data_IF_246915238388
#
_entry.id   IF_246915238388
#
_cell.length_a   1.000
_cell.length_b   1.000
_cell.length_c   1.000
_cell.angle_alpha   90.00
_cell.angle_beta   90.00
_cell.angle_gamma   90.00
#
_symmetry.space_group_name_H-M   'P 1'
#
loop_
_entity.id
_entity.type
_entity.pdbx_description
1 polymer ?
#
# COMPACT_ATOMS: atom_id res chain seq x y z
N UNK A 1 -19.66 -11.36 -23.12
CA UNK A 1 -19.23 -11.56 -21.91
C UNK A 1 -18.68 -10.45 -21.03
N UNK A 2 -17.66 -9.89 -21.75
CA UNK A 2 -16.83 -8.63 -21.35
C UNK A 2 -17.89 -7.43 -21.11
N UNK A 3 -18.85 -6.90 -22.28
CA UNK A 3 -20.26 -6.07 -21.69
C UNK A 3 -20.50 -6.63 -20.32
N UNK A 4 -20.75 -7.56 -20.17
CA UNK A 4 -21.66 -8.18 -19.27
C UNK A 4 -20.64 -7.32 -17.82
N UNK A 5 -19.30 -7.92 -18.04
CA UNK A 5 -18.71 -7.77 -16.54
C UNK A 5 -18.41 -5.79 -16.25
N UNK A 6 -18.61 -4.60 -17.33
CA UNK A 6 -18.28 -3.61 -17.59
C UNK A 6 -19.71 -3.26 -17.44
N UNK A 7 -20.88 -3.94 -18.23
CA UNK A 7 -21.98 -3.37 -17.37
C UNK A 7 -22.49 -2.69 -16.10
N UNK A 8 -22.68 -1.43 -15.73
CA UNK A 8 -23.02 -1.45 -14.28
C UNK A 8 -24.55 -1.77 -13.66
N UNK A 9 -25.45 -1.86 -14.32
CA UNK A 9 -26.25 -2.97 -14.06
C UNK A 9 -26.27 -4.50 -13.82
N UNK A 10 -25.23 -4.74 -14.30
CA UNK A 10 -25.17 -6.15 -13.97
C UNK A 10 -23.52 -6.77 -12.99
N UNK A 11 -22.45 -6.02 -12.90
CA UNK A 11 -21.31 -6.36 -12.40
C UNK A 11 -20.61 -4.78 -11.66
N UNK A 12 -21.12 -3.94 -12.94
CA UNK A 12 -20.39 -2.54 -12.82
C UNK A 12 -18.92 -2.38 -12.69
N UNK A 13 -18.07 -3.19 -13.69
CA UNK A 13 -16.20 -2.71 -13.22
C UNK A 13 -15.91 -1.56 -13.52
N UNK A 14 -16.60 -1.39 -14.44
CA UNK A 14 -16.06 0.04 -15.42
C UNK A 14 -16.24 0.87 -14.58
N UNK A 15 -15.01 1.89 -14.40
CA UNK A 15 -14.77 3.29 -13.55
C UNK A 15 -14.51 2.68 -12.62
N UNK A 16 -14.86 1.87 -11.43
CA UNK A 16 -14.40 1.48 -10.41
C UNK A 16 -12.88 1.10 -10.27
N UNK A 17 -12.28 1.66 -9.06
CA UNK A 17 -10.90 1.19 -8.34
C UNK A 17 -10.69 0.22 -8.49
N UNK A 18 -9.68 -0.67 -8.83
CA UNK A 18 -9.39 -2.36 -8.72
C UNK A 18 -9.14 -2.59 -7.37
N UNK A 19 -9.13 -1.77 -6.20
CA UNK A 19 -9.29 -2.21 -4.71
C UNK A 19 -10.90 -2.31 -4.22
N UNK A 20 -11.54 -1.51 -4.71
CA UNK A 20 -13.33 -1.27 -5.03
C UNK A 20 -13.56 -3.29 -5.41
N UNK A 21 -12.71 -3.87 -6.05
CA UNK A 21 -13.34 -5.14 -6.57
C UNK A 21 -13.41 -6.23 -5.52
N UNK A 22 -14.14 -7.23 -5.92
CA UNK A 22 -13.96 -8.58 -5.35
C UNK A 22 -12.56 -9.38 -5.85
N UNK A 23 -11.63 -9.67 -5.24
CA UNK A 23 -10.96 -10.63 -5.86
C UNK A 23 -10.90 -12.03 -5.70
N UNK A 24 -11.62 -12.81 -4.75
CA UNK A 24 -11.45 -14.17 -5.09
C UNK A 24 -13.15 -14.80 -4.58
N UNK A 25 -13.14 -15.69 -6.19
CA UNK A 25 -14.40 -16.31 -6.17
C UNK A 25 -15.30 -17.21 -5.67
N UNK A 26 -14.30 -18.00 -4.71
CA UNK A 26 -14.15 -19.50 -4.11
C UNK A 26 -14.10 -19.37 -3.09
N UNK A 27 -14.13 -18.21 -2.15
CA UNK A 27 -13.53 -18.80 -0.53
C UNK A 27 -15.18 -18.10 0.38
N UNK A 28 -14.80 -18.27 1.40
CA UNK A 28 -15.94 -17.25 2.60
C UNK A 28 -15.76 -16.18 2.70
N UNK A 29 -14.65 -15.31 1.63
CA UNK A 29 -14.42 -13.90 1.68
C UNK A 29 -14.25 -13.85 -0.11
N UNK A 30 -15.37 -14.38 -0.45
CA UNK A 30 -15.53 -13.92 -2.14
C UNK A 30 -16.04 -12.90 -2.28
N UNK A 31 -16.48 -11.81 -1.52
CA UNK A 31 -17.48 -10.60 -1.52
C UNK A 31 -16.51 -9.95 -0.91
N UNK A 32 -15.56 -9.56 -0.10
CA UNK A 32 -14.00 -8.83 0.45
C UNK A 32 -13.42 -8.23 -0.90
N UNK A 33 -13.53 -6.99 -1.15
CA UNK A 33 -12.43 -6.36 -2.34
C UNK A 33 -11.28 -6.21 -1.64
N UNK A 34 -10.07 -6.11 -2.27
CA UNK A 34 -9.06 -6.02 -1.88
C UNK A 34 -8.96 -5.00 -0.71
N UNK A 35 -9.48 -3.93 -0.63
CA UNK A 35 -8.96 -3.17 0.16
C UNK A 35 -9.71 -3.76 1.38
N UNK A 36 -10.36 -3.93 1.79
CA UNK A 36 -11.09 -4.78 2.99
C UNK A 36 -9.88 -5.60 3.54
N UNK A 37 -9.35 -6.38 2.41
CA UNK A 37 -8.32 -7.41 2.79
C UNK A 37 -7.05 -7.31 3.04
N UNK A 38 -6.66 -5.76 2.83
CA UNK A 38 -5.39 -5.10 3.10
C UNK A 38 -5.74 -4.86 4.32
N UNK A 39 -7.12 -3.60 4.61
CA UNK A 39 -7.18 -3.40 6.62
C UNK A 39 -7.08 -4.37 7.26
N UNK A 40 -7.64 -5.79 6.88
CA UNK A 40 -7.35 -7.00 7.61
C UNK A 40 -5.93 -7.04 8.18
N UNK A 41 -5.50 -7.33 6.67
CA UNK A 41 -4.03 -8.42 6.98
C UNK A 41 -3.04 -6.91 7.61
N UNK A 42 -3.33 -5.66 7.32
CA UNK A 42 -2.57 -4.79 8.36
C UNK A 42 -2.68 -5.07 10.17
N UNK A 43 -4.15 -5.04 10.22
CA UNK A 43 -4.54 -5.34 11.65
C UNK A 43 -4.15 -6.48 12.40
N UNK A 44 -3.90 -7.15 11.78
CA UNK A 44 -3.40 -8.69 11.49
C UNK A 44 -1.92 -8.41 12.16
N UNK A 45 -1.10 -7.71 11.11
CA UNK A 45 0.08 -7.47 10.94
C UNK A 45 1.08 -6.64 12.05
N UNK A 46 -0.01 -5.42 12.47
CA UNK A 46 0.02 -4.67 13.72
C UNK A 46 -0.41 -5.13 15.06
N UNK A 47 -0.82 -5.96 15.26
CA UNK A 47 -1.52 -6.67 16.50
C UNK A 47 -0.61 -6.63 17.38
N UNK A 48 -1.03 -5.70 18.32
CA UNK A 48 -0.43 -5.46 19.90
C UNK A 48 0.15 -4.30 19.39
N UNK A 49 -0.12 -3.23 19.13
CA UNK A 49 -0.04 -1.59 18.40
C UNK A 49 -1.01 -1.26 18.68
N UNK A 50 -1.11 0.21 19.65
CA UNK A 50 -2.14 1.12 19.58
C UNK A 50 -2.42 1.39 18.48
N UNK A 51 -1.92 1.94 17.48
CA UNK A 51 -2.68 2.63 16.43
C UNK A 51 -1.88 1.29 15.13
N UNK A 52 -2.96 1.03 14.39
CA UNK A 52 -2.87 0.65 13.43
C UNK A 52 -3.04 1.70 11.80
N UNK A 53 -1.99 2.54 11.62
CA UNK A 53 -2.25 3.60 10.38
C UNK A 53 -2.36 2.49 8.67
N UNK A 54 -3.15 3.09 8.33
CA UNK A 54 -3.22 2.60 6.68
C UNK A 54 -3.94 3.23 5.79
N UNK A 55 -2.76 3.91 4.69
CA UNK A 55 -3.07 5.03 4.05
C UNK A 55 -3.03 4.13 2.71
N UNK A 56 -4.16 4.53 1.83
CA UNK A 56 -3.90 4.27 0.43
C UNK A 56 -4.15 5.99 -0.59
N UNK A 57 -3.38 5.57 -1.93
CA UNK A 57 -2.94 6.90 -2.92
C UNK A 57 -4.38 6.19 -3.47
N UNK A 58 -5.61 6.79 -3.80
CA UNK A 58 -6.62 6.77 -4.69
C UNK A 58 -6.88 8.07 -5.74
N UNK A 59 -7.65 7.78 -7.01
CA UNK A 59 -8.19 8.91 -7.62
C UNK A 59 -9.47 9.19 -6.40
N UNK A 60 -9.21 10.76 -6.95
CA UNK A 60 -10.69 11.45 -5.82
C UNK A 60 -12.00 11.57 -6.08
N UNK A 61 -12.24 11.34 -7.38
CA UNK A 61 -13.57 10.91 -7.59
C UNK A 61 -14.04 9.66 -7.23
N UNK A 62 -13.12 8.29 -6.39
CA UNK A 62 -13.76 7.50 -5.96
C UNK A 62 -13.38 7.58 -4.30
N UNK A 63 -12.91 8.42 -3.74
CA UNK A 63 -13.43 8.70 -2.70
C UNK A 63 -14.37 7.96 -1.59
N UNK A 64 -15.48 8.52 -2.38
CA UNK A 64 -17.01 7.99 -1.48
C UNK A 64 -17.28 6.70 -1.21
N UNK A 65 -16.73 6.25 -2.78
CA UNK A 65 -16.75 4.29 -2.43
C UNK A 65 -15.53 4.09 -1.66
N UNK A 66 -14.74 4.27 -1.29
CA UNK A 66 -13.81 3.93 -0.46
C UNK A 66 -13.86 4.03 0.94
N UNK A 67 -14.57 5.32 1.25
CA UNK A 67 -15.68 5.79 2.22
C UNK A 67 -16.64 5.24 2.85
N UNK A 68 -17.63 4.72 1.67
CA UNK A 68 -18.71 3.56 1.77
C UNK A 68 -18.46 1.77 2.23
N UNK A 69 -17.11 1.54 1.51
CA UNK A 69 -16.24 0.14 2.39
C UNK A 69 -15.93 0.41 3.35
N UNK A 70 -15.05 1.23 4.04
CA UNK A 70 -14.81 1.33 5.11
C UNK A 70 -15.65 1.52 6.06
N UNK A 71 -17.12 2.83 6.25
CA UNK A 71 -17.97 1.90 7.10
C UNK A 71 -18.76 0.75 7.35
N UNK A 72 -18.76 0.14 6.26
CA UNK A 72 -18.97 -1.41 5.96
C UNK A 72 -18.65 -2.37 6.65
N UNK A 73 -16.93 -1.94 6.54
CA UNK A 73 -16.19 -2.89 7.01
C UNK A 73 -15.69 -2.36 8.57
N UNK A 74 -15.96 -1.07 9.23
CA UNK A 74 -16.17 -0.30 10.58
C UNK A 74 -17.49 -1.45 11.38
N UNK A 75 -18.58 -1.87 10.49
CA UNK A 75 -19.22 -2.72 11.25
C UNK A 75 -18.98 -4.08 11.49
N UNK A 76 -18.10 -4.90 10.69
CA UNK A 76 -18.03 -6.00 10.39
C UNK A 76 -16.28 -6.49 12.04
N UNK A 77 -16.04 -5.22 11.84
CA UNK A 77 -14.74 -5.23 12.91
C UNK A 77 -14.99 -5.60 13.95
N UNK A 78 -14.51 -5.79 14.96
CA UNK A 78 -14.39 -5.95 16.45
C UNK A 78 -14.24 -4.60 17.01
N UNK A 79 -14.78 -4.20 18.08
CA UNK A 79 -14.80 -2.69 18.86
C UNK A 79 -13.31 -2.34 18.58
N UNK A 80 -12.48 -3.56 19.54
CA UNK A 80 -10.94 -2.89 19.36
C UNK A 80 -10.17 -2.52 18.37
N UNK A 81 -10.38 -3.58 17.14
CA UNK A 81 -10.22 -2.94 15.90
C UNK A 81 -10.56 -2.23 15.39
N UNK A 82 -11.67 -1.78 15.57
CA UNK A 82 -12.40 -0.43 14.86
C UNK A 82 -11.68 0.65 15.84
N UNK A 83 -11.19 0.92 17.22
CA UNK A 83 -10.68 1.99 17.53
C UNK A 83 -9.44 1.84 17.25
N UNK A 84 -8.29 1.06 17.23
CA UNK A 84 -6.97 1.36 16.96
C UNK A 84 -6.82 1.53 15.22
N UNK A 85 -7.68 0.99 14.54
CA UNK A 85 -7.72 1.78 13.05
C UNK A 85 -7.85 2.66 12.22
N UNK A 86 -6.43 3.34 12.10
CA UNK A 86 -6.11 4.60 11.65
C UNK A 86 -6.44 4.83 9.39
N UNK A 87 -7.27 5.34 8.93
CA UNK A 87 -7.52 4.62 7.50
C UNK A 87 -7.04 6.28 6.75
N UNK A 88 -6.00 6.56 6.12
CA UNK A 88 -5.56 8.32 5.93
C UNK A 88 -6.19 7.73 4.20
N UNK A 89 -6.31 8.68 3.09
CA UNK A 89 -6.79 8.34 1.74
C UNK A 89 -5.55 9.65 1.29
N UNK A 90 -5.20 9.81 0.17
CA UNK A 90 -3.96 10.94 -0.51
C UNK A 90 -4.35 10.69 -1.78
N UNK A 91 -4.55 11.44 -2.93
CA UNK A 91 -4.69 12.13 -4.27
C UNK A 91 -3.19 11.91 -4.95
N UNK A 92 -3.23 11.35 -6.15
CA UNK A 92 -1.92 11.23 -7.56
C UNK A 92 -1.97 13.12 -7.70
N UNK A 93 -0.83 13.60 -7.47
CA UNK A 93 -0.75 14.68 -7.91
C UNK A 93 -0.80 15.22 -9.64
N UNK A 94 -1.71 15.86 -10.31
CA UNK A 94 -2.04 15.35 -11.66
C UNK A 94 -0.54 16.06 -12.44
N UNK A 95 0.16 16.49 -11.73
CA UNK A 95 1.60 17.35 -12.54
C UNK A 95 2.35 16.16 -12.61
N UNK A 96 2.22 14.64 -12.23
CA UNK A 96 3.06 13.49 -12.42
C UNK A 96 2.33 12.77 -13.51
N UNK A 97 1.26 12.58 -13.84
CA UNK A 97 0.49 12.40 -15.07
C UNK A 97 1.25 12.28 -16.67
N UNK A 98 1.39 11.53 -17.36
CA UNK A 98 1.79 11.01 -18.39
C UNK A 98 1.29 11.61 -19.79
N UNK A 99 1.77 11.98 -20.83
CA UNK A 99 1.41 12.06 -21.82
C UNK A 99 1.01 11.02 -22.36
N UNK A 100 -0.27 10.86 -23.24
CA UNK A 100 -0.75 9.52 -24.21
C UNK A 100 -0.35 9.49 -25.24
N UNK A 101 0.33 8.56 -25.67
CA UNK A 101 0.73 8.22 -27.22
C UNK A 101 -0.38 7.22 -27.85
N UNK A 102 -0.12 7.62 -29.31
CA UNK A 102 -0.58 6.43 -29.97
C UNK A 102 0.45 5.39 -30.36
N UNK A 103 0.35 4.39 -31.27
CA UNK A 103 1.24 3.34 -31.59
C UNK A 103 2.69 4.16 -32.67
N UNK A 104 2.02 5.02 -33.39
CA UNK A 104 3.09 5.80 -34.16
C UNK A 104 4.08 7.12 -33.15
N UNK A 105 3.78 6.52 -32.29
CA UNK A 105 4.31 7.87 -31.32
C UNK A 105 3.90 9.14 -31.53
N UNK A 106 2.98 8.92 -31.87
CA UNK A 106 1.74 10.68 -32.31
C UNK A 106 1.16 11.27 -30.81
N UNK A 107 1.48 12.12 -29.87
CA UNK A 107 0.36 12.78 -29.16
C UNK A 107 -0.93 12.41 -29.80
N UNK A 108 -1.38 11.52 -28.25
CA UNK A 108 -3.04 11.37 -27.98
C UNK A 108 -3.68 12.36 -28.14
N UNK A 109 -5.10 12.98 -28.78
CA UNK A 109 -5.97 13.91 -28.26
C UNK A 109 -7.18 13.69 -28.02
N UNK A 110 -8.27 14.49 -27.72
CA UNK A 110 -9.30 14.15 -27.72
C UNK A 110 -9.97 14.89 -29.03
N UNK A 111 -11.56 15.00 -28.88
CA UNK A 111 -12.27 15.40 -30.27
C UNK A 111 -12.19 16.80 -29.67
N UNK A 112 -11.92 17.43 -28.90
CA UNK A 112 -11.57 19.15 -29.19
C UNK A 112 -10.05 19.47 -29.05
N UNK A 113 -9.02 18.21 -29.50
CA UNK A 113 -7.27 18.63 -29.79
C UNK A 113 -6.74 18.60 -28.75
N UNK A 114 -7.35 18.95 -27.58
CA UNK A 114 -6.79 18.41 -26.37
C UNK A 114 -5.89 17.14 -26.23
N UNK A 115 -4.64 17.81 -25.49
CA UNK A 115 -3.78 16.38 -24.79
C UNK A 115 -4.19 15.54 -23.76
N UNK A 116 -4.64 13.82 -24.33
CA UNK A 116 -4.74 13.38 -23.53
C UNK A 116 -3.86 12.93 -22.06
N UNK A 117 -4.13 13.35 -21.07
CA UNK A 117 -3.19 12.88 -19.98
C UNK A 117 -3.52 11.62 -19.35
N UNK A 118 -2.77 10.68 -18.81
CA UNK A 118 -3.31 9.42 -17.77
C UNK A 118 -2.24 9.48 -17.08
N UNK A 119 -2.84 8.91 -15.70
CA UNK A 119 -2.05 8.67 -14.68
C UNK A 119 -1.09 7.62 -14.55
N UNK A 120 0.30 8.01 -14.27
CA UNK A 120 1.96 7.86 -14.00
C UNK A 120 1.44 6.43 -13.12
N UNK A 121 2.71 5.57 -13.33
CA UNK A 121 3.08 4.09 -12.19
C UNK A 121 3.46 4.69 -10.96
N UNK A 122 3.85 3.79 -10.37
CA UNK A 122 4.10 3.98 -8.83
C UNK A 122 5.03 4.54 -8.70
N UNK A 123 5.93 5.06 -9.47
CA UNK A 123 6.88 6.64 -9.27
C UNK A 123 6.44 7.64 -9.10
N UNK A 124 5.24 7.61 -9.48
CA UNK A 124 4.05 9.18 -9.26
C UNK A 124 4.01 9.57 -8.16
N UNK A 125 3.25 7.91 -6.78
CA UNK A 125 3.09 7.97 -6.01
C UNK A 125 4.32 8.56 -4.70
N UNK A 126 5.68 8.72 -5.17
CA UNK A 126 6.74 9.03 -4.35
C UNK A 126 6.59 10.14 -3.32
N UNK A 127 5.74 11.06 -3.58
CA UNK A 127 5.34 12.44 -3.37
C UNK A 127 3.88 12.01 -2.12
N UNK A 128 3.17 11.05 -2.43
CA UNK A 128 2.34 10.81 -1.12
C UNK A 128 3.01 10.31 -0.49
N UNK A 129 4.20 8.69 -0.14
CA UNK A 129 4.39 8.61 0.41
C UNK A 129 5.56 9.28 1.15
N UNK A 130 6.74 9.89 0.95
CA UNK A 130 7.06 11.08 1.75
C UNK A 130 6.60 12.01 2.58
N UNK A 131 5.17 11.96 2.66
CA UNK A 131 4.58 13.44 3.50
C UNK A 131 4.09 12.45 5.30
N UNK A 132 4.84 10.83 4.80
CA UNK A 132 4.85 10.05 5.99
C UNK A 132 6.25 10.26 7.04
N UNK A 133 6.04 10.47 8.27
CA UNK A 133 7.39 9.97 8.90
C UNK A 133 6.94 9.29 9.55
N UNK A 134 7.57 8.09 9.74
CA UNK A 134 7.77 6.71 10.37
C UNK A 134 8.93 6.03 9.99
N UNK A 135 9.59 5.58 11.64
CA UNK A 135 10.53 4.52 11.33
C UNK A 135 10.18 3.44 10.57
N UNK A 136 9.10 3.16 10.22
CA UNK A 136 9.20 1.24 9.37
C UNK A 136 7.81 1.71 8.67
N UNK A 137 7.48 1.57 7.28
CA UNK A 137 6.67 1.31 6.87
C UNK A 137 6.34 0.26 5.46
N UNK A 138 5.30 -0.44 5.61
CA UNK A 138 5.20 -1.21 4.44
C UNK A 138 4.64 -1.11 3.75
N UNK A 139 5.23 -1.18 2.14
CA UNK A 139 4.85 -0.33 0.96
C UNK A 139 4.30 -1.80 -0.02
N UNK A 140 2.58 -2.01 -0.21
CA UNK A 140 2.17 -2.62 -1.12
C UNK A 140 1.75 -2.38 -1.87
N UNK A 141 1.63 -3.22 -3.33
CA UNK A 141 0.56 -3.07 -4.20
C UNK A 141 -0.71 -3.68 -3.95
N UNK A 142 -2.35 -3.09 -4.27
CA UNK A 142 -3.52 -3.25 -4.09
C UNK A 142 -3.85 -4.96 -4.53
N UNK A 143 -3.42 -5.64 -5.47
CA UNK A 143 -3.40 -6.77 -5.72
C UNK A 143 -2.22 -7.56 -4.86
N UNK A 144 -1.58 -7.10 -3.99
CA UNK A 144 -0.62 -7.90 -3.22
C UNK A 144 -1.81 -8.61 -1.53
N UNK A 145 -2.88 -9.21 -2.00
CA UNK A 145 -3.44 -9.71 -1.14
C UNK A 145 -3.68 -11.05 -1.16
N UNK A 146 -3.60 -12.04 0.27
CA UNK A 146 -4.00 -13.01 0.29
C UNK A 146 -5.21 -13.36 1.08
N UNK A 147 -6.19 -14.44 0.73
CA UNK A 147 -7.39 -14.76 0.89
C UNK A 147 -6.80 -15.05 2.80
N UNK A 148 -7.63 -14.27 3.74
CA UNK A 148 -7.37 -14.56 5.40
C UNK A 148 -6.42 -15.62 5.98
N UNK A 149 -5.37 -16.00 4.88
CA UNK A 149 -4.06 -16.95 5.30
C UNK A 149 -3.26 -16.39 6.35
N UNK A 150 -3.06 -16.51 7.40
CA UNK A 150 -2.49 -16.25 9.07
C UNK A 150 -0.91 -16.31 8.10
N UNK A 151 -0.24 -17.66 7.33
CA UNK A 151 0.81 -18.04 6.97
C UNK A 151 1.73 -16.42 6.24
N UNK A 152 1.14 -16.04 5.68
CA UNK A 152 2.08 -14.65 5.17
C UNK A 152 1.76 -13.68 6.09
N UNK A 153 1.06 -13.66 6.67
CA UNK A 153 0.86 -12.23 8.16
C UNK A 153 2.55 -12.59 8.66
N UNK A 154 2.37 -14.18 9.54
CA UNK A 154 3.46 -14.31 9.71
C UNK A 154 5.01 -14.48 9.82
N UNK A 155 5.02 -14.56 8.69
CA UNK A 155 6.60 -14.13 7.42
C UNK A 155 6.50 -12.61 7.88
N UNK A 156 5.81 -12.11 7.18
CA UNK A 156 5.95 -10.80 7.44
C UNK A 156 5.94 -9.74 8.42
N UNK A 157 5.80 -10.60 9.73
CA UNK A 157 6.10 -10.08 10.76
C UNK A 157 7.32 -10.29 11.11
N UNK A 158 7.82 -11.53 10.94
CA UNK A 158 8.76 -12.42 10.98
C UNK A 158 10.27 -11.06 10.11
N UNK A 159 9.99 -10.79 9.07
CA UNK A 159 10.91 -10.54 7.98
C UNK A 159 10.80 -8.63 8.55
N UNK A 160 9.51 -8.12 9.20
CA UNK A 160 9.43 -6.72 10.11
C UNK A 160 10.06 -6.68 11.37
N UNK A 161 10.49 -8.08 12.06
CA UNK A 161 11.05 -7.62 13.18
C UNK A 161 12.93 -8.00 12.57
N UNK A 162 12.95 -9.14 12.14
CA UNK A 162 14.57 -9.07 11.59
C UNK A 162 15.15 -7.71 11.37
N UNK A 163 14.10 -7.04 10.23
CA UNK A 163 14.75 -5.62 10.06
C UNK A 163 14.64 -4.58 10.72
N UNK A 164 13.68 -4.47 11.91
CA UNK A 164 13.44 -3.49 13.15
C UNK A 164 15.23 -3.78 13.93
N UNK A 165 15.06 -5.33 13.80
CA UNK A 165 16.31 -5.67 14.86
C UNK A 165 17.59 -5.24 14.19
N UNK A 166 17.72 -5.21 12.74
CA UNK A 166 19.13 -5.01 12.04
C UNK A 166 19.17 -3.22 11.82
N UNK A 167 17.69 -2.49 11.91
CA UNK A 167 18.22 -1.38 12.03
C UNK A 167 18.36 -0.56 12.79
N UNK A 168 17.88 -1.11 14.18
CA UNK A 168 18.01 -0.43 15.43
C UNK A 168 19.56 -0.87 16.12
N UNK A 169 20.68 -2.36 15.38
CA UNK A 169 21.69 -2.78 14.94
C UNK A 169 22.81 -1.34 14.56
N UNK A 170 22.10 -1.01 13.18
CA UNK A 170 23.11 -0.01 12.52
C UNK A 170 22.90 1.24 13.05
N UNK A 171 21.83 1.59 13.50
CA UNK A 171 21.81 2.94 14.31
C UNK A 171 22.16 3.41 15.45
N UNK A 172 22.65 2.28 16.39
CA UNK A 172 23.35 2.61 17.72
C UNK A 172 24.82 2.33 17.09
N UNK A 173 25.70 1.49 15.80
CA UNK A 173 26.67 1.53 15.07
C UNK A 173 27.15 3.07 15.10
N UNK A 174 26.47 3.41 14.27
CA UNK A 174 25.99 5.07 13.59
C UNK A 174 26.54 5.68 15.06
N UNK A 175 25.53 5.97 15.65
CA UNK A 175 25.96 6.63 17.23
C UNK A 175 27.34 6.73 17.60
N UNK A 176 27.66 5.04 17.74
CA UNK A 176 28.96 5.09 18.36
C UNK A 176 29.91 5.37 17.49
N UNK A 177 29.75 5.90 16.13
CA UNK A 177 30.77 6.18 15.21
C UNK A 177 31.16 7.56 15.16
N UNK A 178 29.70 8.23 15.65
CA UNK A 178 29.83 9.68 16.19
C UNK A 178 30.67 10.16 17.11
N UNK A 179 30.42 9.55 17.94
CA UNK A 179 30.93 9.46 19.22
C UNK A 179 32.83 9.25 19.21
N UNK A 180 33.08 9.40 17.89
CA UNK A 180 34.67 8.52 17.47
C UNK A 180 35.30 7.77 18.24
N UNK A 181 34.54 6.61 18.91
CA UNK A 181 35.36 5.88 19.69
C UNK A 181 36.25 4.65 18.29
N UNK A 182 37.24 4.53 18.17
CA UNK A 182 38.03 3.71 17.36
C UNK A 182 37.76 2.00 17.42
N UNK A 183 37.49 1.68 18.78
CA UNK A 183 36.69 0.21 18.20
C UNK A 183 35.30 0.22 17.64
N UNK A 184 34.47 1.28 17.79
CA UNK A 184 33.51 1.16 16.65
C UNK A 184 33.04 1.11 15.33
N UNK A 185 34.39 1.55 14.91
CA UNK A 185 34.61 1.12 13.40
C UNK A 185 35.18 -0.39 12.78
N UNK A 186 36.19 -1.29 13.53
CA UNK A 186 36.36 -2.33 13.70
C UNK A 186 34.54 -3.55 14.01
N UNK A 187 33.84 -2.73 14.53
CA UNK A 187 32.84 -3.69 14.73
C UNK A 187 31.49 -3.12 13.59
N UNK A 188 31.62 -2.57 12.93
CA UNK A 188 31.07 -1.79 11.99
C UNK A 188 31.02 -2.52 10.77
N UNK A 189 32.30 -2.58 10.57
CA UNK A 189 32.86 -3.32 9.18
C UNK A 189 32.81 -4.84 9.55
N UNK A 190 32.59 -5.32 10.55
CA UNK A 190 32.55 -6.56 10.77
C UNK A 190 30.97 -6.99 10.63
N UNK A 191 30.30 -6.24 10.94
CA UNK A 191 28.68 -6.24 11.01
C UNK A 191 28.19 -6.02 9.41
N UNK A 192 29.17 -5.43 8.50
CA UNK A 192 28.82 -4.74 7.21
C UNK A 192 29.13 -6.40 6.36
N UNK A 193 30.14 -6.99 7.25
CA UNK A 193 30.43 -7.76 6.18
C UNK A 193 29.74 -8.85 6.52
N UNK A 194 29.10 -9.22 7.83
CA UNK A 194 28.14 -10.30 7.95
C UNK A 194 26.53 -10.42 7.30
N UNK A 195 26.48 -9.22 6.72
CA UNK A 195 25.26 -8.90 5.91
C UNK A 195 25.19 -9.35 4.51
N UNK A 196 26.54 -9.48 4.38
CA UNK A 196 26.67 -9.50 2.55
C UNK A 196 27.32 -10.98 2.33
N UNK A 197 27.01 -11.96 3.76
CA UNK A 197 27.50 -13.28 2.85
C UNK A 197 26.20 -13.93 4.11
#
# INVERSE_FOLDING_TARGET
>A
FIQILLDDVAFGMDGKAKALLPLFSNSKAADDSAFELQIIEALQLFSGITKAKVHFTIDADQLPHFIALENKLSEKLSKDDSERLQIEYSFQDSKTDSIALLNNDRLLRDEDNNLIFRKSGHGALFDNIKRFRSDFMFIKSIDSVWPKDNQSTVIQKAMGGLYLERFDQIKNLLEQLQDSVATSIDESIVYIKSCFH
#
